data_IF_749387728856
#
_entry.id   IF_749387728856
#
_cell.length_a   1.000
_cell.length_b   1.000
_cell.length_c   1.000
_cell.angle_alpha   90.00
_cell.angle_beta   90.00
_cell.angle_gamma   90.00
#
_symmetry.space_group_name_H-M   'P 1'
#
loop_
_entity.id
_entity.type
_entity.pdbx_description
1 polymer ?
#
# COMPACT_ATOMS: atom_id res chain seq x y z
N UNK A 1 10.39 11.55 -8.01
CA UNK A 1 10.79 11.26 -6.84
C UNK A 1 9.78 11.87 -5.98
N UNK A 2 9.32 10.68 -5.91
CA UNK A 2 7.95 10.55 -4.64
C UNK A 2 8.41 9.96 -3.08
N UNK A 3 8.33 11.09 -2.11
CA UNK A 3 8.70 10.65 -0.70
C UNK A 3 7.46 10.65 0.06
N UNK A 4 7.00 9.76 0.93
CA UNK A 4 6.45 9.97 2.41
C UNK A 4 6.79 9.20 3.29
N UNK A 5 6.67 9.89 4.33
CA UNK A 5 6.66 9.50 6.22
C UNK A 5 5.16 9.41 6.94
N UNK A 6 5.59 8.69 7.74
CA UNK A 6 4.40 8.33 8.98
C UNK A 6 4.01 9.80 9.42
N UNK A 7 3.69 9.75 10.49
CA UNK A 7 3.92 10.82 11.87
C UNK A 7 3.19 11.73 11.54
N UNK A 8 2.06 11.63 10.90
CA UNK A 8 1.18 13.08 9.67
C UNK A 8 2.12 14.13 9.20
N UNK A 9 3.01 13.35 8.44
CA UNK A 9 4.19 14.34 7.89
C UNK A 9 3.59 14.47 6.26
N UNK A 10 3.30 13.55 5.76
CA UNK A 10 2.32 13.28 4.41
C UNK A 10 3.45 13.00 3.65
N UNK A 11 3.43 13.09 2.47
CA UNK A 11 4.03 13.22 0.88
C UNK A 11 4.30 14.26 -0.11
N UNK A 12 5.34 13.80 -0.41
CA UNK A 12 6.12 15.26 -1.38
C UNK A 12 6.21 14.12 -3.27
N UNK A 13 6.01 15.56 -4.07
CA UNK A 13 6.81 14.85 -5.11
C UNK A 13 7.86 15.94 -5.48
N UNK A 14 8.80 15.78 -6.20
CA UNK A 14 9.56 16.58 -6.51
C UNK A 14 10.15 15.77 -8.07
N UNK A 15 10.50 16.95 -8.44
CA UNK A 15 11.15 16.44 -10.26
C UNK A 15 12.75 17.17 -10.02
N UNK A 16 13.14 15.87 -10.88
CA UNK A 16 14.58 16.38 -10.56
C UNK A 16 14.91 16.80 -12.17
N UNK A 17 15.03 18.15 -12.26
CA UNK A 17 15.62 18.88 -13.44
C UNK A 17 17.21 19.48 -13.77
N UNK A 18 17.87 19.18 -14.47
CA UNK A 18 18.98 20.42 -14.31
C UNK A 18 20.06 20.40 -13.00
N UNK A 19 19.52 19.06 -12.71
CA UNK A 19 20.08 18.85 -11.18
C UNK A 19 19.85 19.45 -9.95
N UNK A 20 18.32 19.95 -10.31
CA UNK A 20 17.96 20.58 -9.13
C UNK A 20 16.33 20.12 -8.70
N UNK A 21 16.29 19.99 -7.66
CA UNK A 21 14.79 19.30 -7.19
C UNK A 21 13.93 20.57 -7.08
N UNK A 22 12.62 20.43 -7.85
CA UNK A 22 11.57 21.16 -7.77
C UNK A 22 10.51 20.25 -7.21
N UNK A 23 9.94 21.03 -6.17
CA UNK A 23 8.87 20.21 -5.43
C UNK A 23 7.58 20.80 -6.20
N UNK A 24 6.64 19.71 -7.00
CA UNK A 24 5.78 19.76 -7.52
C UNK A 24 4.25 19.97 -6.04
N UNK A 25 4.08 18.87 -5.62
CA UNK A 25 3.56 19.19 -4.42
C UNK A 25 3.60 18.72 -3.27
N UNK A 26 3.29 19.08 -2.22
CA UNK A 26 3.04 18.65 -0.74
C UNK A 26 1.67 18.62 0.18
N UNK A 27 1.42 17.59 0.63
CA UNK A 27 0.22 17.37 1.43
C UNK A 27 0.24 16.16 2.12
N UNK A 28 -0.92 16.07 2.88
CA UNK A 28 -1.02 14.77 4.11
C UNK A 28 -1.87 13.86 3.73
N UNK A 29 -2.27 13.58 2.34
CA UNK A 29 -2.59 12.52 1.61
C UNK A 29 -2.43 11.09 1.85
N UNK A 30 -1.24 11.10 1.98
CA UNK A 30 -0.43 9.59 2.13
C UNK A 30 0.53 9.87 3.06
N UNK A 31 0.49 9.43 4.01
CA UNK A 31 1.51 9.13 5.08
C UNK A 31 1.93 7.91 5.11
N UNK A 32 3.01 7.02 4.44
CA UNK A 32 2.98 5.61 5.00
C UNK A 32 3.82 5.75 5.91
N UNK A 33 3.97 4.46 6.69
CA UNK A 33 4.40 4.27 8.06
C UNK A 33 5.40 2.94 8.24
N UNK A 34 4.56 1.90 8.17
CA UNK A 34 5.58 0.66 7.72
C UNK A 34 6.25 0.25 6.51
N UNK A 35 5.21 0.50 5.25
CA UNK A 35 5.28 0.31 4.05
C UNK A 35 5.65 1.49 2.94
N UNK A 36 6.34 0.89 2.25
CA UNK A 36 6.20 1.85 0.54
C UNK A 36 4.61 1.89 0.04
N UNK A 37 4.11 2.70 -0.91
CA UNK A 37 3.22 2.96 -2.09
C UNK A 37 3.95 2.38 -3.15
N UNK A 38 3.22 1.57 -3.85
CA UNK A 38 3.26 1.55 -5.40
C UNK A 38 2.90 2.29 -6.12
N UNK A 39 3.68 1.92 -7.58
CA UNK A 39 3.17 3.13 -8.46
C UNK A 39 2.54 2.15 -9.74
N UNK A 40 1.60 2.45 -10.21
CA UNK A 40 1.08 1.46 -11.32
C UNK A 40 0.49 2.66 -12.38
N UNK A 41 0.33 2.33 -13.38
CA UNK A 41 -0.10 3.08 -14.26
C UNK A 41 -0.41 4.58 -14.46
N UNK A 42 0.44 5.39 -13.75
CA UNK A 42 0.38 6.80 -13.21
C UNK A 42 -0.32 7.00 -11.49
N UNK A 43 -0.81 6.18 -10.43
CA UNK A 43 -1.24 6.05 -9.84
C UNK A 43 -0.72 5.52 -8.73
N UNK A 44 -0.87 6.16 -7.33
CA UNK A 44 0.21 5.43 -6.18
C UNK A 44 -0.76 4.92 -5.56
N UNK A 45 -0.57 3.73 -5.29
CA UNK A 45 -1.39 2.55 -4.23
C UNK A 45 -0.90 2.21 -2.71
N UNK A 46 -1.16 2.92 -1.76
CA UNK A 46 -0.30 2.57 -0.24
C UNK A 46 -1.17 2.99 0.63
N UNK A 47 -0.71 2.66 2.21
CA UNK A 47 -1.60 3.14 3.35
C UNK A 47 -1.12 4.25 4.02
N UNK A 48 -1.81 5.29 4.35
CA UNK A 48 -2.20 6.00 5.13
C UNK A 48 -2.21 6.27 6.42
N UNK A 49 -1.69 7.01 7.01
CA UNK A 49 -1.66 6.76 8.71
C UNK A 49 -0.37 5.94 9.25
N UNK A 50 -0.23 6.26 10.38
CA UNK A 50 0.46 5.78 11.52
C UNK A 50 0.09 4.54 12.81
N UNK A 51 0.80 3.72 12.38
CA UNK A 51 0.32 2.45 13.11
C UNK A 51 0.03 2.36 14.74
N UNK A 52 -0.72 1.97 14.87
CA UNK A 52 -1.30 2.14 16.78
C UNK A 52 -1.52 3.56 17.30
N UNK A 53 -1.18 4.77 16.14
CA UNK A 53 -1.36 5.96 16.82
C UNK A 53 -1.56 7.09 16.09
N UNK A 54 -2.62 7.86 16.79
CA UNK A 54 -3.62 8.93 15.69
C UNK A 54 -4.81 8.40 15.28
N UNK A 55 -4.71 8.78 13.69
CA UNK A 55 -6.13 8.31 12.99
C UNK A 55 -5.79 6.80 12.87
N UNK A 56 -7.09 6.22 12.41
CA UNK A 56 -6.64 4.53 11.93
C UNK A 56 -5.92 4.71 10.31
N UNK A 57 -5.22 3.73 10.06
CA UNK A 57 -4.90 3.36 9.18
C UNK A 57 -5.57 3.10 7.56
N UNK A 58 -5.28 3.78 6.67
CA UNK A 58 -6.38 3.47 5.21
C UNK A 58 -5.48 3.37 3.93
N UNK A 59 -6.25 2.45 3.38
CA UNK A 59 -5.87 1.92 1.82
C UNK A 59 -6.21 3.32 1.35
N UNK A 60 -4.97 3.87 0.18
CA UNK A 60 -5.26 4.75 -0.98
C UNK A 60 -4.72 4.79 -1.83
N UNK A 61 -5.90 5.29 -3.22
CA UNK A 61 -4.97 6.06 -4.27
C UNK A 61 -4.85 7.19 -4.47
N UNK A 62 -4.01 7.41 -5.04
CA UNK A 62 -3.27 9.17 -5.62
C UNK A 62 -3.36 9.04 -7.30
N UNK A 63 -3.14 10.05 -7.70
CA UNK A 63 -2.99 10.18 -8.54
C UNK A 63 -1.59 10.74 -8.91
N UNK A 64 -0.27 10.25 -9.43
CA UNK A 64 0.79 10.76 -9.09
C UNK A 64 1.35 12.23 -9.27
N UNK A 65 1.17 12.59 -10.65
CA UNK A 65 1.67 13.75 -11.33
C UNK A 65 0.92 14.85 -10.28
N UNK A 66 -0.07 14.90 -9.79
CA UNK A 66 -0.79 16.02 -9.23
C UNK A 66 -1.11 15.62 -7.77
N UNK A 67 -0.87 14.24 -7.05
CA UNK A 67 -0.74 14.35 -6.18
C UNK A 67 -2.70 14.30 -5.76
N UNK A 68 -3.58 14.36 -6.17
CA UNK A 68 -5.36 14.08 -6.10
C UNK A 68 -5.74 13.36 -5.57
N UNK A 69 -6.18 12.52 -4.51
CA UNK A 69 -6.75 11.55 -4.07
C UNK A 69 -7.81 11.27 -5.00
N UNK A 70 -8.01 9.67 -5.21
CA UNK A 70 -9.19 8.90 -6.44
C UNK A 70 -10.10 8.38 -5.74
N UNK A 71 -9.27 7.77 -4.16
CA UNK A 71 -10.19 6.70 -3.34
C UNK A 71 -9.79 6.84 -2.21
N UNK A 72 -10.72 6.33 -1.22
CA UNK A 72 -9.63 5.61 -0.23
C UNK A 72 -10.75 4.88 0.75
N UNK A 73 -10.22 3.61 0.78
CA UNK A 73 -10.49 2.44 1.55
C UNK A 73 -11.04 2.99 2.83
N UNK A 74 -12.15 2.68 3.78
CA UNK A 74 -12.45 3.35 5.25
C UNK A 74 -12.27 2.32 5.89
N UNK A 75 -11.39 2.27 7.28
CA UNK A 75 -10.89 1.73 8.58
C UNK A 75 -11.91 0.38 8.57
N UNK A 76 -12.73 0.27 8.68
CA UNK A 76 -13.41 -0.53 8.48
C UNK A 76 -13.81 -2.12 8.01
N UNK A 77 -13.08 -1.50 7.15
CA UNK A 77 -12.45 -2.77 5.65
C UNK A 77 -11.89 -3.78 6.08
N UNK A 78 -11.20 -3.43 7.43
CA UNK A 78 -10.23 -4.32 8.05
C UNK A 78 -8.88 -4.06 7.86
N UNK A 79 -8.05 -3.66 6.32
CA UNK A 79 -7.23 -3.64 6.15
C UNK A 79 -5.98 -3.28 7.24
N UNK A 80 -5.90 -2.18 8.37
CA UNK A 80 -5.04 -1.86 8.99
C UNK A 80 -4.30 -1.51 8.60
N UNK A 81 -2.54 -1.32 9.44
CA UNK A 81 -1.84 -0.79 8.45
C UNK A 81 -0.85 -2.19 7.73
N UNK A 82 -1.92 -2.61 6.80
CA UNK A 82 -0.69 -3.45 6.01
C UNK A 82 -0.16 -3.44 4.90
N UNK A 83 0.14 -3.89 3.91
CA UNK A 83 1.41 -4.23 3.16
C UNK A 83 0.84 -4.02 1.36
N UNK A 84 1.33 -3.33 0.61
CA UNK A 84 0.90 -3.90 -0.77
C UNK A 84 2.08 -3.88 -1.76
N UNK A 85 1.93 -4.94 -2.66
CA UNK A 85 3.08 -5.01 -4.10
C UNK A 85 1.95 -5.09 -5.20
N UNK A 86 2.42 -4.83 -6.42
CA UNK A 86 1.99 -5.03 -7.86
C UNK A 86 2.55 -6.24 -8.33
N UNK A 87 1.36 -6.67 -9.45
CA UNK A 87 1.97 -7.41 -10.68
C UNK A 87 2.04 -6.82 -11.81
N UNK A 88 2.76 -7.53 -12.66
CA UNK A 88 2.59 -7.30 -13.85
C UNK A 88 1.50 -6.70 -14.76
N UNK A 89 0.52 -7.41 -14.53
CA UNK A 89 -0.73 -7.38 -14.85
C UNK A 89 -1.74 -6.58 -14.16
N UNK A 90 -1.04 -5.75 -13.66
CA UNK A 90 -2.10 -4.31 -12.94
C UNK A 90 -2.53 -4.89 -11.83
N UNK A 91 -2.72 -5.96 -11.00
CA UNK A 91 -2.94 -6.35 -9.66
C UNK A 91 -2.17 -5.94 -8.84
N UNK A 92 -2.97 -5.89 -7.33
CA UNK A 92 -2.84 -5.27 -6.29
C UNK A 92 -3.04 -6.15 -5.44
N UNK A 93 -1.34 -7.22 -4.19
CA UNK A 93 -1.37 -8.34 -3.79
C UNK A 93 -1.79 -7.19 -2.49
N UNK A 94 -1.98 -7.45 -1.25
CA UNK A 94 -2.10 -6.70 -0.32
C UNK A 94 -2.43 -7.41 1.05
N UNK A 95 -1.52 -7.58 1.81
CA UNK A 95 -1.58 -8.17 3.17
C UNK A 95 -2.11 -7.06 4.18
N UNK A 96 -3.21 -7.68 4.62
CA UNK A 96 -3.94 -6.61 5.84
C UNK A 96 -2.87 -6.38 6.97
N UNK A 97 -2.77 -5.87 8.10
CA UNK A 97 -2.23 -5.92 9.68
C UNK A 97 -2.50 -7.41 10.01
N UNK A 98 -3.54 -7.54 9.92
CA UNK A 98 -3.75 -9.06 10.48
C UNK A 98 -3.94 -10.21 9.65
N UNK A 99 -3.27 -10.11 8.64
CA UNK A 99 -3.00 -11.13 7.64
C UNK A 99 -3.99 -11.93 6.88
N UNK A 100 -4.64 -10.79 6.60
CA UNK A 100 -5.94 -11.99 5.07
C UNK A 100 -4.73 -10.85 4.04
N UNK A 101 -4.76 -11.90 3.45
CA UNK A 101 -4.61 -11.86 1.93
C UNK A 101 -5.12 -11.37 0.90
N UNK A 102 -5.41 -10.43 0.42
CA UNK A 102 -6.16 -9.59 -0.75
C UNK A 102 -5.86 -9.58 -2.25
N UNK A 103 -6.63 -9.71 -3.65
CA UNK A 103 -6.11 -9.27 -4.28
C UNK A 103 -7.30 -8.76 -5.20
N UNK A 104 -6.58 -7.47 -5.92
CA UNK A 104 -7.80 -5.93 -6.15
C UNK A 104 -6.78 -5.92 -7.67
N UNK A 105 -7.73 -5.52 -8.52
CA UNK A 105 -7.47 -4.87 -9.90
C UNK A 105 -6.60 -3.53 -9.07
N UNK A 106 -5.43 -2.81 -9.79
CA UNK A 106 -4.68 -1.44 -9.69
C UNK A 106 -5.99 -0.43 -10.72
N UNK A 107 -6.76 0.31 -9.94
CA UNK A 107 -7.29 1.24 -10.69
C UNK A 107 -7.95 2.30 -9.88
N UNK A 108 -8.13 3.13 -10.78
CA UNK A 108 -8.32 4.83 -10.08
C UNK A 108 -9.85 4.84 -9.59
N UNK A 109 -10.85 4.06 -10.36
CA UNK A 109 -11.90 4.39 -10.44
C UNK A 109 -13.11 3.43 -8.83
N UNK A 110 -11.90 2.97 -8.53
CA UNK A 110 -12.52 2.45 -6.77
C UNK A 110 -11.49 1.00 -6.09
N UNK A 111 -11.86 0.79 -4.87
CA UNK A 111 -11.20 -0.44 -4.47
C UNK A 111 -12.19 -1.48 -4.19
N UNK A 112 -12.06 -2.58 -4.98
CA UNK A 112 -12.77 -3.66 -5.09
C UNK A 112 -12.14 -5.03 -4.96
N UNK A 113 -11.81 -5.56 -3.84
CA UNK A 113 -11.07 -6.64 -3.69
C UNK A 113 -11.55 -8.26 -4.59
N UNK A 114 -10.92 -9.10 -5.49
CA UNK A 114 -11.52 -10.11 -6.17
C UNK A 114 -11.56 -11.41 -5.44
N UNK A 115 -10.06 -11.04 -4.41
CA UNK A 115 -10.01 -12.17 -3.68
C UNK A 115 -9.63 -12.05 -2.37
N UNK A 116 -9.76 -12.86 -1.09
CA UNK A 116 -9.93 -12.55 -0.02
C UNK A 116 -9.42 -13.84 0.84
N UNK A 117 -8.62 -13.75 1.34
CA UNK A 117 -8.20 -15.51 2.01
C UNK A 117 -7.43 -14.84 3.59
N UNK A 118 -7.85 -15.18 5.09
CA UNK A 118 -6.96 -15.67 6.11
C UNK A 118 -5.84 -16.73 5.82
N UNK A 119 -4.64 -15.34 5.77
CA UNK A 119 -3.29 -16.89 5.36
C UNK A 119 -2.37 -16.67 7.01
N UNK A 120 -2.80 -15.57 7.51
CA UNK A 120 -1.70 -15.93 9.24
C UNK A 120 -2.74 -15.02 10.30
N UNK A 121 -2.33 -15.18 11.22
CA UNK A 121 -2.65 -14.70 12.65
C UNK A 121 -1.29 -13.76 12.83
N UNK A 122 -2.33 -12.73 13.69
CA UNK A 122 -1.49 -11.77 14.54
C UNK A 122 -0.87 -10.72 13.58
N UNK A 123 -0.02 -9.90 14.09
CA UNK A 123 0.55 -8.66 13.27
C UNK A 123 1.51 -8.97 12.29
N UNK A 124 0.93 -8.39 10.86
CA UNK A 124 1.65 -8.90 9.43
C UNK A 124 1.92 -6.64 9.14
N UNK A 125 3.51 -6.89 9.15
CA UNK A 125 3.58 -5.45 8.14
C UNK A 125 4.67 -5.50 7.67
N UNK A 126 5.20 -6.87 6.98
CA UNK A 126 5.96 -7.53 6.07
C UNK A 126 5.30 -7.50 4.79
N UNK A 127 5.55 -6.66 3.40
CA UNK A 127 5.05 -7.02 2.12
C UNK A 127 5.35 -8.03 1.73
N UNK A 128 4.32 -9.09 1.04
CA UNK A 128 4.29 -10.42 0.39
C UNK A 128 5.29 -10.23 -0.40
N UNK A 129 5.71 -11.38 -0.51
CA UNK A 129 6.41 -11.57 -2.17
C UNK A 129 6.26 -12.58 -2.75
N UNK A 130 5.78 -12.75 -4.42
CA UNK A 130 5.54 -13.05 -5.21
C UNK A 130 6.73 -13.54 -6.06
N UNK A 131 7.11 -14.93 -5.85
CA UNK A 131 7.94 -15.61 -6.90
C UNK A 131 7.68 -17.40 -7.20
N UNK A 132 7.79 -17.76 -8.30
CA UNK A 132 7.83 -19.12 -9.22
C UNK A 132 6.02 -19.76 -9.05
N UNK A 133 5.47 -18.80 -9.29
CA UNK A 133 3.87 -18.71 -8.93
C UNK A 133 3.65 -18.90 -7.31
N UNK A 134 4.05 -18.49 -6.53
CA UNK A 134 3.87 -18.68 -5.20
C UNK A 134 3.80 -16.89 -4.87
N UNK A 135 2.84 -17.13 -3.25
CA UNK A 135 3.21 -15.71 -2.85
C UNK A 135 3.83 -16.12 -1.33
N UNK A 136 4.38 -16.02 -0.83
CA UNK A 136 5.40 -15.44 0.52
C UNK A 136 4.87 -14.59 1.45
N UNK A 137 4.02 -14.73 3.19
CA UNK A 137 3.66 -13.93 3.80
C UNK A 137 4.20 -14.09 5.50
N UNK A 138 4.62 -13.73 5.83
CA UNK A 138 5.11 -13.37 7.29
C UNK A 138 4.53 -12.41 7.87
N UNK A 139 4.02 -12.61 9.24
CA UNK A 139 4.29 -12.21 11.34
C UNK A 139 5.13 -11.91 11.93
N UNK A 140 4.76 -10.55 12.72
CA UNK A 140 5.68 -10.57 13.45
C UNK A 140 6.03 -11.49 14.72
N UNK A 141 5.87 -12.53 14.30
CA UNK A 141 6.09 -13.92 15.46
C UNK A 141 7.11 -15.25 14.69
N UNK A 142 7.55 -14.37 13.58
CA UNK A 142 8.24 -15.54 12.91
C UNK A 142 7.67 -16.36 11.82
N UNK A 143 6.16 -16.78 12.06
CA UNK A 143 5.44 -17.91 11.40
C UNK A 143 5.47 -17.37 9.93
N UNK A 144 6.03 -18.21 8.91
CA UNK A 144 5.82 -17.95 7.03
C UNK A 144 4.84 -19.18 6.50
N UNK A 145 3.97 -18.17 5.65
CA UNK A 145 3.08 -19.09 4.69
C UNK A 145 3.45 -19.01 3.25
N UNK A 146 2.76 -19.85 2.25
CA UNK A 146 3.59 -19.94 1.27
C UNK A 146 1.93 -20.64 0.42
N UNK A 147 1.71 -19.51 -0.22
CA UNK A 147 0.16 -19.76 -0.84
C UNK A 147 0.42 -19.84 -2.72
N UNK A 148 -0.03 -20.96 -3.19
CA UNK A 148 0.24 -21.21 -4.73
C UNK A 148 -0.51 -20.17 -5.48
N UNK A 149 0.25 -19.44 -6.28
CA UNK A 149 -1.27 -19.13 -7.20
C UNK A 149 -1.69 -19.90 -8.14
N UNK A 150 -2.90 -20.06 -8.33
CA UNK A 150 -3.34 -21.04 -9.61
C UNK A 150 -3.58 -20.01 -11.05
#
# INVERSE_FOLDING_TARGET
IFISTGYDRGCALFELADGELKKRYEHKAMCNHMNNSVLLDGHLYGFDGTAHRGRPTEFVCLEFVTGKEKWRVPPNVGLGCGSVMATADGTLLILSERGELLAAPATPMGFKSTARHQVLGGRCWTVPVLAGGRIYCRNARGDLVCVKVE
#
